data_IF_782140726574
#
_entry.id   IF_782140726574
#
_cell.length_a   1.000
_cell.length_b   1.000
_cell.length_c   1.000
_cell.angle_alpha   90.00
_cell.angle_beta   90.00
_cell.angle_gamma   90.00
#
_symmetry.space_group_name_H-M   'P 1'
#
loop_
_entity.id
_entity.type
_entity.pdbx_description
1 polymer ?
#
# COMPACT_ATOMS: atom_id res chain seq x y z
N UNK A 1 12.95 9.21 -12.87
CA UNK A 1 11.42 9.18 -12.08
C UNK A 1 11.54 7.64 -11.30
N UNK A 2 10.98 8.12 -9.75
CA UNK A 2 10.74 7.12 -9.27
C UNK A 2 9.62 6.46 -9.22
N UNK A 3 9.59 4.99 -10.07
CA UNK A 3 8.90 4.10 -9.93
C UNK A 3 8.46 3.86 -8.35
N UNK A 4 6.93 3.37 -8.18
CA UNK A 4 6.64 2.98 -7.14
C UNK A 4 5.48 1.71 -7.58
N UNK A 5 6.16 0.82 -6.39
CA UNK A 5 5.22 -0.33 -6.38
C UNK A 5 5.12 -1.12 -5.18
N UNK A 6 4.15 -1.77 -5.04
CA UNK A 6 3.44 -2.33 -3.56
C UNK A 6 4.55 -3.70 -3.50
N UNK A 7 5.22 -4.37 -2.38
CA UNK A 7 6.11 -4.79 -1.99
C UNK A 7 5.12 -6.46 -2.31
N UNK A 8 5.73 -7.94 -2.71
CA UNK A 8 4.79 -8.75 -2.95
C UNK A 8 4.73 -9.71 -1.52
N UNK A 9 4.99 -8.85 -0.97
CA UNK A 9 4.60 -9.56 0.21
C UNK A 9 3.33 -8.56 1.14
N UNK A 10 2.84 -7.71 0.77
CA UNK A 10 2.00 -6.91 1.61
C UNK A 10 0.81 -7.49 0.56
N UNK A 11 0.09 -8.07 1.42
CA UNK A 11 -1.43 -8.52 1.11
C UNK A 11 -2.51 -7.43 1.55
N UNK A 12 -3.68 -7.33 0.55
CA UNK A 12 -4.56 -6.52 1.58
C UNK A 12 -5.92 -7.15 0.94
N UNK A 13 -7.00 -6.69 1.16
CA UNK A 13 -8.08 -6.71 0.85
C UNK A 13 -9.28 -5.50 1.79
N UNK A 14 -10.25 -5.15 0.74
CA UNK A 14 -11.36 -4.61 1.05
C UNK A 14 -12.58 -4.83 2.06
N UNK A 15 -12.78 -4.04 3.16
CA UNK A 15 -13.94 -4.38 4.00
C UNK A 15 -15.08 -3.35 3.79
N UNK A 16 -16.04 -2.84 3.32
CA UNK A 16 -16.51 -2.06 3.46
C UNK A 16 -16.25 -0.57 3.01
N UNK A 17 -16.31 0.40 4.05
CA UNK A 17 -15.64 1.76 3.87
C UNK A 17 -14.51 1.54 4.57
N UNK A 18 -13.38 1.03 4.80
CA UNK A 18 -12.23 0.69 5.12
C UNK A 18 -11.63 -0.63 4.49
N UNK A 19 -10.33 -0.88 4.74
CA UNK A 19 -9.50 -1.92 4.08
C UNK A 19 -8.48 -2.31 5.10
N UNK A 20 -7.70 -3.34 5.01
CA UNK A 20 -7.24 -4.29 5.65
C UNK A 20 -5.63 -4.44 4.65
N UNK A 21 -4.61 -4.41 5.70
CA UNK A 21 -3.48 -4.75 5.33
C UNK A 21 -2.34 -5.61 5.59
N UNK A 22 -2.15 -6.95 5.01
CA UNK A 22 -1.08 -7.85 5.62
C UNK A 22 0.34 -7.94 5.06
N UNK A 23 0.98 -7.63 5.90
CA UNK A 23 2.52 -7.82 5.96
C UNK A 23 2.36 -9.58 5.85
N UNK A 24 3.37 -10.05 4.97
CA UNK A 24 3.22 -11.43 4.42
C UNK A 24 4.59 -12.04 5.07
N UNK A 25 5.84 -10.58 4.92
CA UNK A 25 7.19 -10.76 5.47
C UNK A 25 7.35 -11.14 6.86
N UNK A 26 6.30 -11.18 7.95
CA UNK A 26 6.30 -11.51 8.89
C UNK A 26 5.66 -12.96 9.48
N UNK A 27 5.09 -13.59 8.63
CA UNK A 27 4.29 -14.79 8.70
C UNK A 27 5.28 -16.15 9.27
N UNK A 28 4.93 -16.46 10.55
CA UNK A 28 5.31 -17.05 11.28
C UNK A 28 6.10 -16.87 12.71
N UNK A 29 6.10 -15.25 12.87
CA UNK A 29 6.72 -14.31 14.05
C UNK A 29 5.19 -13.89 14.35
N UNK A 30 5.88 -13.51 16.13
CA UNK A 30 4.45 -13.56 16.65
C UNK A 30 3.84 -12.02 16.52
N UNK A 31 4.42 -11.04 15.79
CA UNK A 31 3.67 -9.98 14.77
C UNK A 31 3.27 -9.78 13.41
N UNK A 32 2.36 -10.53 12.91
CA UNK A 32 2.23 -10.90 11.17
C UNK A 32 0.77 -10.12 11.85
N UNK A 33 1.42 -8.76 11.30
CA UNK A 33 0.26 -7.42 11.77
C UNK A 33 -1.22 -7.29 10.75
N UNK A 34 -1.90 -8.02 11.09
CA UNK A 34 -3.25 -7.26 9.89
C UNK A 34 -3.46 -5.65 10.86
N UNK A 35 -3.62 -4.73 9.52
CA UNK A 35 -3.55 -3.43 9.83
C UNK A 35 -4.90 -2.46 9.70
N UNK A 36 -5.74 -2.56 10.14
CA UNK A 36 -6.99 -1.37 9.40
C UNK A 36 -6.45 -0.10 8.72
N UNK A 37 -6.99 -0.27 7.74
CA UNK A 37 -6.17 1.18 7.09
C UNK A 37 -7.37 1.71 6.20
N UNK A 38 -7.64 3.36 5.86
CA UNK A 38 -8.61 3.82 5.64
C UNK A 38 -8.79 2.99 3.90
N UNK A 39 -9.85 3.46 3.58
CA UNK A 39 -10.44 3.01 1.96
C UNK A 39 -9.56 3.06 1.00
N UNK A 40 -9.21 4.27 0.95
CA UNK A 40 -8.09 4.69 0.21
C UNK A 40 -6.65 4.62 -0.13
N UNK A 41 -5.92 3.99 1.17
CA UNK A 41 -4.86 2.65 1.03
C UNK A 41 -4.97 1.83 0.24
N UNK A 42 -6.25 1.15 0.25
CA UNK A 42 -6.49 0.14 -0.83
C UNK A 42 -6.50 0.67 -2.11
N UNK A 43 -7.77 1.63 -2.27
CA UNK A 43 -7.56 2.25 -4.00
C UNK A 43 -5.99 2.67 -4.51
N UNK A 44 -4.65 3.16 -3.12
CA UNK A 44 -3.66 3.18 -3.91
C UNK A 44 -2.76 1.92 -4.26
N UNK A 45 -2.73 1.10 -3.10
CA UNK A 45 -2.19 -0.45 -3.18
C UNK A 45 -2.99 -0.91 -4.56
N UNK A 46 -4.22 -0.99 -5.07
CA UNK A 46 -5.39 -1.43 -6.26
C UNK A 46 -4.35 -0.68 -7.75
N UNK A 47 -3.86 0.77 -7.30
CA UNK A 47 -3.65 1.13 -8.36
C UNK A 47 -2.18 0.89 -8.89
N UNK A 48 -1.48 0.57 -7.83
CA UNK A 48 0.04 0.37 -8.43
C UNK A 48 0.27 -1.29 -8.25
N UNK A 49 -0.84 -1.92 -8.09
CA UNK A 49 -0.86 -3.84 -7.91
C UNK A 49 -0.52 -4.15 -9.65
N UNK A 50 -0.10 -5.25 -9.70
CA UNK A 50 0.32 -5.86 -11.36
C UNK A 50 0.66 -4.72 -12.17
N UNK A 51 1.36 -3.36 -11.86
CA UNK A 51 1.89 -2.55 -12.61
C UNK A 51 2.56 -1.44 -12.14
N UNK A 52 3.77 -1.35 -11.59
CA UNK A 52 4.67 -0.25 -10.98
C UNK A 52 4.67 1.26 -11.75
N UNK A 53 3.92 2.42 -11.18
CA UNK A 53 3.46 3.66 -11.33
C UNK A 53 4.59 4.46 -11.05
N UNK A 54 5.08 5.53 -12.11
CA UNK A 54 5.45 7.16 -11.57
C UNK A 54 5.13 7.33 -10.49
N UNK A 55 5.80 8.16 -9.36
CA UNK A 55 5.73 8.65 -8.28
C UNK A 55 4.48 9.65 -8.37
N UNK A 56 5.11 10.60 -9.75
CA UNK A 56 4.43 11.72 -10.33
C UNK A 56 2.83 11.14 -10.41
N UNK A 57 2.78 10.18 -10.55
CA UNK A 57 1.18 9.31 -10.92
C UNK A 57 0.73 9.51 -9.46
N UNK A 58 1.01 8.64 -8.65
CA UNK A 58 0.28 8.76 -7.42
C UNK A 58 0.01 10.22 -6.84
N UNK A 59 0.96 11.03 -7.40
CA UNK A 59 0.46 12.37 -6.30
C UNK A 59 -0.50 13.22 -6.93
N UNK A 60 -0.66 12.77 -8.31
CA UNK A 60 -1.73 13.26 -8.76
C UNK A 60 -3.11 13.06 -9.08
N UNK A 61 -3.07 11.18 -8.75
CA UNK A 61 -4.44 10.66 -8.27
C UNK A 61 -4.64 10.57 -7.11
N UNK A 62 -3.78 10.71 -6.13
CA UNK A 62 -4.51 10.71 -4.51
C UNK A 62 -3.93 11.80 -3.69
N UNK A 63 -4.54 12.01 -2.82
CA UNK A 63 -3.58 13.09 -1.79
C UNK A 63 -2.16 12.72 -1.25
N UNK A 64 -1.98 13.80 -1.27
CA UNK A 64 -0.02 14.02 -0.85
C UNK A 64 -0.08 12.99 0.55
N UNK A 65 -1.47 13.32 1.49
CA UNK A 65 -1.05 12.44 3.21
C UNK A 65 -1.23 11.19 2.83
N UNK A 66 -2.53 10.37 1.83
CA UNK A 66 -2.48 9.07 1.60
C UNK A 66 -1.08 8.46 1.21
N UNK A 67 -0.81 9.04 0.10
CA UNK A 67 0.68 9.03 -0.29
C UNK A 67 2.38 8.36 0.69
N UNK A 68 2.28 9.70 1.16
CA UNK A 68 3.05 9.43 2.57
C UNK A 68 2.96 8.29 3.60
N UNK A 69 1.75 8.32 3.87
CA UNK A 69 1.09 7.47 4.86
C UNK A 69 1.51 6.00 4.47
N UNK A 70 1.12 5.92 3.04
CA UNK A 70 1.66 4.54 2.16
C UNK A 70 3.12 3.91 2.20
N UNK A 71 4.20 4.93 2.39
CA UNK A 71 5.28 4.79 1.98
C UNK A 71 5.76 4.64 3.52
N UNK A 72 5.76 5.42 4.58
CA UNK A 72 6.19 5.08 5.31
C UNK A 72 5.17 3.93 6.37
N UNK A 73 4.57 3.31 6.00
CA UNK A 73 3.96 2.26 6.37
C UNK A 73 4.68 0.84 5.91
N UNK A 74 5.57 1.38 4.73
CA UNK A 74 5.91 0.42 3.51
C UNK A 74 5.17 -0.53 3.03
N UNK A 75 3.81 -0.14 2.77
CA UNK A 75 2.79 -0.50 1.93
C UNK A 75 2.95 -0.76 0.67
N UNK A 76 4.10 0.71 -0.19
CA UNK A 76 4.40 0.89 -1.21
C UNK A 76 5.83 1.44 -1.40
N UNK A 77 6.74 0.92 -2.01
CA UNK A 77 8.05 1.24 -2.00
C UNK A 77 8.65 1.77 -3.59
N UNK A 78 9.33 2.98 -3.37
CA UNK A 78 10.15 3.17 -4.73
C UNK A 78 11.55 2.45 -5.13
N UNK A 79 11.82 1.86 -6.05
CA UNK A 79 12.41 1.38 -6.79
C UNK A 79 13.88 2.16 -7.13
#
# INVERSE_FOLDING_TARGET
MATVRKPDHVKYRREGDHGLVYDHENYGYEDASLTTVHSRIVDLLEYVDGSPRPREDLDAAFEQAVVEAAVEEGYVRGD
#
